data_IF_249411002730
#
_entry.id   IF_249411002730
#
_cell.length_a   1.000
_cell.length_b   1.000
_cell.length_c   1.000
_cell.angle_alpha   90.00
_cell.angle_beta   90.00
_cell.angle_gamma   90.00
#
_symmetry.space_group_name_H-M   'P 1'
#
loop_
_entity.id
_entity.type
_entity.pdbx_description
1 polymer ?
#
# COMPACT_ATOMS: atom_id res chain seq x y z
N UNK A 1 9.37 17.25 4.17
CA UNK A 1 9.61 15.75 4.95
C UNK A 1 9.43 14.53 3.29
N UNK A 2 10.48 14.00 3.29
CA UNK A 2 10.12 12.92 2.31
C UNK A 2 9.28 11.49 2.98
N UNK A 3 8.75 10.79 2.34
CA UNK A 3 7.51 9.95 2.49
C UNK A 3 8.03 8.62 2.41
N UNK A 4 7.48 7.83 3.52
CA UNK A 4 8.07 6.21 3.16
C UNK A 4 6.68 5.40 2.49
N UNK A 5 6.84 4.93 1.77
CA UNK A 5 5.99 3.81 0.93
C UNK A 5 6.20 2.25 1.07
N UNK A 6 5.36 1.72 1.85
CA UNK A 6 5.20 0.05 1.82
C UNK A 6 4.56 -0.46 0.74
N UNK A 7 5.36 -1.73 0.25
CA UNK A 7 4.12 -2.48 -0.38
C UNK A 7 4.09 -3.61 -0.30
N UNK A 8 3.38 -4.13 -0.18
CA UNK A 8 3.02 -5.78 0.36
C UNK A 8 2.05 -6.60 -0.30
N UNK A 9 2.75 -7.47 -1.26
CA UNK A 9 2.44 -8.12 -2.25
C UNK A 9 2.92 -9.57 -1.68
N UNK A 10 2.48 -11.11 -2.42
CA UNK A 10 3.32 -11.95 -2.41
C UNK A 10 3.60 -12.55 -3.43
N UNK A 11 3.34 -12.00 -5.25
CA UNK A 11 4.25 -11.91 -5.80
C UNK A 11 5.23 -11.22 -6.19
N UNK A 12 6.17 -11.36 -6.61
CA UNK A 12 7.54 -11.00 -7.04
C UNK A 12 7.55 -9.95 -8.06
N UNK A 13 7.14 -10.08 -9.07
CA UNK A 13 6.29 -9.44 -9.99
C UNK A 13 5.60 -8.25 -10.04
N UNK A 14 4.36 -8.20 -9.02
CA UNK A 14 4.13 -7.18 -8.67
C UNK A 14 4.65 -5.84 -7.52
N UNK A 15 5.90 -6.51 -6.69
CA UNK A 15 6.57 -5.97 -6.04
C UNK A 15 7.54 -5.14 -7.18
N UNK A 16 8.12 -5.83 -7.65
CA UNK A 16 9.42 -5.30 -8.62
C UNK A 16 8.39 -4.30 -9.55
N UNK A 17 7.37 -4.39 -9.80
CA UNK A 17 6.82 -3.71 -10.64
C UNK A 17 6.24 -2.03 -10.07
N UNK A 18 5.73 -1.88 -8.73
CA UNK A 18 5.44 -1.15 -8.21
C UNK A 18 6.71 -0.21 -7.59
N UNK A 19 8.02 -1.25 -7.23
CA UNK A 19 9.25 0.04 -6.79
C UNK A 19 9.56 0.25 -7.85
N UNK A 20 9.50 -0.42 -9.95
CA UNK A 20 9.80 0.71 -10.40
C UNK A 20 9.03 1.63 -10.88
N UNK A 21 7.81 1.58 -10.96
CA UNK A 21 7.08 2.62 -11.36
C UNK A 21 7.07 4.14 -9.80
N UNK A 22 7.53 3.48 -9.00
CA UNK A 22 7.80 4.65 -7.96
C UNK A 22 9.17 5.16 -7.85
N UNK A 23 9.82 4.78 -8.46
CA UNK A 23 11.42 4.92 -8.34
C UNK A 23 12.06 6.59 -8.55
N UNK A 24 10.56 7.03 -9.81
CA UNK A 24 10.87 8.59 -9.62
C UNK A 24 10.74 9.35 -8.57
N UNK A 25 9.63 8.74 -7.65
CA UNK A 25 9.46 9.63 -5.98
C UNK A 25 11.28 9.27 -5.58
N UNK A 26 11.46 8.12 -5.57
CA UNK A 26 12.82 7.68 -4.28
C UNK A 26 13.57 9.03 -5.01
N UNK A 27 14.47 8.94 -6.42
CA UNK A 27 14.94 9.26 -6.99
C UNK A 27 15.06 11.52 -6.59
N UNK A 28 13.86 11.30 -7.32
CA UNK A 28 13.46 12.61 -7.26
C UNK A 28 13.04 13.44 -6.05
N UNK A 29 12.67 12.89 -5.41
CA UNK A 29 11.94 13.70 -3.99
C UNK A 29 12.31 12.78 -2.36
N UNK A 30 13.61 11.77 -2.72
CA UNK A 30 14.00 11.28 -1.43
C UNK A 30 13.00 10.22 -0.77
N UNK A 31 11.81 9.62 -1.31
CA UNK A 31 11.02 9.00 -0.88
C UNK A 31 11.76 7.45 -0.59
N UNK A 32 11.32 6.92 0.58
CA UNK A 32 11.61 5.46 0.83
C UNK A 32 10.99 4.60 0.17
N UNK A 33 11.26 3.66 -0.08
CA UNK A 33 9.79 2.53 -0.47
C UNK A 33 10.69 1.01 -0.12
N UNK A 34 10.05 0.71 0.75
CA UNK A 34 10.23 -0.83 1.42
C UNK A 34 9.30 -1.68 0.76
N UNK A 35 9.22 -2.93 0.71
CA UNK A 35 8.44 -4.16 0.34
C UNK A 35 8.43 -5.15 1.43
N UNK A 36 7.27 -5.89 1.71
CA UNK A 36 7.28 -7.07 2.50
C UNK A 36 6.68 -8.01 1.35
N UNK A 37 6.91 -9.30 1.64
CA UNK A 37 6.02 -10.55 0.91
C UNK A 37 4.77 -10.87 1.45
N UNK A 38 4.67 -10.58 2.41
CA UNK A 38 3.35 -11.11 3.41
C UNK A 38 2.74 -10.20 3.97
N UNK A 39 1.69 -10.52 4.10
CA UNK A 39 0.66 -9.68 5.49
C UNK A 39 1.60 -9.85 6.78
N UNK A 40 2.00 -10.79 7.32
CA UNK A 40 2.37 -10.66 8.68
C UNK A 40 4.26 -9.75 8.81
N UNK A 41 4.69 -10.14 7.39
CA UNK A 41 6.15 -9.23 7.57
C UNK A 41 5.44 -7.80 6.81
N UNK A 42 4.14 -7.33 6.59
CA UNK A 42 3.96 -6.34 6.18
C UNK A 42 3.55 -5.53 7.21
N UNK A 43 2.82 -5.78 8.23
CA UNK A 43 2.49 -5.63 9.38
C UNK A 43 3.68 -4.95 10.34
N UNK A 44 4.48 -5.80 11.00
CA UNK A 44 5.46 -5.63 11.50
C UNK A 44 6.30 -4.63 10.77
N UNK A 45 6.39 -3.86 9.83
CA UNK A 45 7.09 -2.89 8.67
C UNK A 45 6.22 -1.98 9.63
N UNK A 46 5.03 -2.06 8.89
CA UNK A 46 4.06 -1.31 9.40
C UNK A 46 4.19 -0.03 10.97
N UNK A 47 5.07 -1.49 11.51
CA UNK A 47 4.51 -0.94 13.47
C UNK A 47 6.01 -0.13 13.12
N UNK A 48 7.48 -0.82 12.74
CA UNK A 48 8.49 -0.31 12.43
C UNK A 48 8.64 1.11 12.20
N UNK A 49 8.35 0.83 10.71
CA UNK A 49 8.94 1.99 9.93
C UNK A 49 7.41 3.43 9.71
N UNK A 50 6.73 2.54 10.01
CA UNK A 50 5.38 3.84 10.02
C UNK A 50 5.64 4.63 8.81
N UNK A 51 4.84 3.49 7.78
CA UNK A 51 5.13 4.34 6.50
C UNK A 51 3.85 4.87 6.32
N UNK A 52 3.98 6.33 5.39
CA UNK A 52 2.98 7.21 4.92
C UNK A 52 1.58 6.38 4.27
N UNK A 53 2.30 5.39 2.73
CA UNK A 53 1.26 4.66 2.58
C UNK A 53 1.35 3.63 2.28
N UNK A 54 0.77 2.70 2.28
CA UNK A 54 0.46 1.14 2.46
C UNK A 54 0.34 0.65 0.85
N UNK A 55 0.43 0.25 -0.34
CA UNK A 55 -0.22 -0.63 -1.12
C UNK A 55 0.31 -2.36 -0.67
N UNK A 56 -0.99 -2.54 -0.57
CA UNK A 56 -1.17 -3.98 0.12
C UNK A 56 -2.48 -4.91 -0.93
N UNK A 57 -1.62 -5.63 -1.04
CA UNK A 57 -2.44 -7.02 -1.45
C UNK A 57 -3.43 -7.50 -0.61
N UNK A 58 -4.86 -7.72 -1.46
CA UNK A 58 -6.02 -8.22 -0.91
C UNK A 58 -5.78 -9.96 -0.33
N UNK A 59 -5.42 -10.26 -1.61
CA UNK A 59 -5.16 -11.83 -1.83
C UNK A 59 -3.73 -12.56 -1.21
N UNK A 60 -3.64 -12.73 -0.39
CA UNK A 60 -2.41 -13.31 0.32
C UNK A 60 -2.69 -14.18 1.39
N UNK A 61 -1.80 -15.58 1.37
CA UNK A 61 -2.01 -16.58 2.54
C UNK A 61 -2.31 -16.03 3.89
N UNK A 62 -1.99 -16.67 4.48
CA UNK A 62 -2.00 -16.22 6.31
C UNK A 62 -2.71 -15.44 6.44
N UNK A 63 -2.12 -14.69 6.41
CA UNK A 63 -2.95 -12.62 6.74
C UNK A 63 -3.13 -11.91 5.54
N UNK A 64 -4.54 -11.71 5.08
CA UNK A 64 -4.65 -11.19 4.05
C UNK A 64 -5.14 -9.87 4.00
N UNK A 65 -5.33 -9.06 3.30
CA UNK A 65 -5.21 -7.20 3.33
C UNK A 65 -5.83 -7.01 4.12
N UNK A 66 -7.41 -7.55 4.59
CA UNK A 66 -8.79 -6.80 5.55
C UNK A 66 -8.08 -7.60 6.27
N UNK A 67 -7.36 -8.35 7.15
CA UNK A 67 -6.70 -8.69 8.24
C UNK A 67 -5.75 -7.89 8.75
N UNK A 68 -4.98 -7.49 7.45
CA UNK A 68 -4.17 -6.17 7.96
C UNK A 68 -4.57 -5.05 8.51
N UNK A 69 -5.84 -4.19 7.32
CA UNK A 69 -6.39 -3.48 7.90
C UNK A 69 -7.15 -3.11 9.01
N UNK A 70 -7.78 -4.38 9.45
CA UNK A 70 -8.56 -4.69 10.74
C UNK A 70 -7.81 -4.24 11.92
N UNK A 71 -6.20 -5.12 11.52
CA UNK A 71 -5.18 -5.20 13.16
C UNK A 71 -4.66 -3.45 13.19
N UNK A 72 -4.45 -2.71 11.97
CA UNK A 72 -3.94 -1.73 11.93
C UNK A 72 -5.30 -0.83 12.21
N UNK A 73 -6.49 -0.88 12.21
CA UNK A 73 -7.48 -0.04 12.73
C UNK A 73 -7.73 0.18 13.93
N UNK A 74 -7.46 -1.25 14.65
CA UNK A 74 -6.99 -1.53 16.02
C UNK A 74 -5.90 -0.23 16.77
N UNK A 75 -5.25 -0.12 16.37
CA UNK A 75 -3.86 0.68 16.52
C UNK A 75 -4.14 1.71 16.42
N UNK A 76 -4.72 2.84 17.03
CA UNK A 76 -4.68 4.37 16.80
C UNK A 76 -3.35 5.06 16.47
N UNK A 77 -2.34 5.01 16.75
CA UNK A 77 -1.13 5.04 16.63
C UNK A 77 -0.34 4.56 15.60
N UNK A 78 -0.88 3.74 14.33
CA UNK A 78 -0.01 3.55 13.72
C UNK A 78 -1.48 3.54 12.34
N UNK A 79 -2.42 3.84 12.55
CA UNK A 79 -3.95 4.01 11.18
C UNK A 79 -3.74 5.47 11.27
N UNK A 80 -3.31 6.59 12.30
CA UNK A 80 -2.97 7.78 12.13
C UNK A 80 -2.08 8.56 10.87
N UNK A 81 -2.57 9.11 10.00
CA UNK A 81 -1.20 9.03 9.08
C UNK A 81 -0.80 8.26 8.07
N UNK A 82 -1.61 7.19 8.33
CA UNK A 82 -1.36 5.90 7.06
C UNK A 82 -2.52 6.24 6.21
N UNK A 83 -2.29 6.18 4.63
CA UNK A 83 -2.70 5.60 3.95
C UNK A 83 -2.86 4.72 3.32
N UNK A 84 -4.01 4.09 3.09
CA UNK A 84 -3.55 2.09 2.68
C UNK A 84 -4.67 2.25 1.23
N UNK A 85 -3.24 1.78 0.12
CA UNK A 85 -4.30 1.69 -1.09
C UNK A 85 -4.31 -0.22 -1.01
N UNK A 86 -5.45 -0.63 -1.43
CA UNK A 86 -5.60 -1.94 -1.81
C UNK A 86 -5.45 -2.59 -3.06
N UNK A 87 -5.19 -3.59 -3.31
CA UNK A 87 -4.62 -3.98 -4.41
C UNK A 87 -5.52 -5.38 -4.79
N UNK A 88 -5.95 -5.50 -5.88
CA UNK A 88 -6.69 -6.34 -6.50
C UNK A 88 -6.76 -6.74 -7.95
N UNK A 89 -7.09 -7.92 -7.99
CA UNK A 89 -7.55 -9.10 -8.99
C UNK A 89 -8.19 -8.24 -9.80
N UNK A 90 -7.53 -8.62 -11.31
CA UNK A 90 -9.17 -8.27 -12.05
C UNK A 90 -9.91 -9.59 -11.94
N UNK A 91 -11.19 -9.36 -11.87
CA UNK A 91 -12.40 -10.47 -12.24
C UNK A 91 -12.70 -10.64 -10.62
N UNK A 92 -11.73 -10.69 -9.41
CA UNK A 92 -12.37 -11.06 -8.18
C UNK A 92 -13.37 -9.42 -7.64
N UNK A 93 -14.27 -10.16 -7.25
CA UNK A 93 -15.74 -9.47 -6.32
C UNK A 93 -14.69 -8.83 -5.14
N UNK A 94 -14.60 -7.44 -5.03
CA UNK A 94 -14.08 -6.81 -3.78
C UNK A 94 -14.88 -6.31 -3.45
N UNK A 95 -15.46 -6.41 -2.03
CA UNK A 95 -16.28 -5.67 -1.39
C UNK A 95 -15.81 -4.49 -0.53
N UNK A 96 -15.68 -3.40 -1.71
CA UNK A 96 -15.20 -1.85 -1.31
C UNK A 96 -15.90 -1.50 -0.08
N UNK A 97 -16.89 -1.81 -0.21
CA UNK A 97 -17.59 -1.36 1.24
C UNK A 97 -16.79 -1.44 2.49
N UNK A 98 -16.38 -2.95 2.91
CA UNK A 98 -15.32 -3.41 3.93
C UNK A 98 -14.08 -2.96 3.39
N UNK A 99 -13.75 -2.96 2.76
CA UNK A 99 -12.48 -2.23 2.63
C UNK A 99 -11.93 -0.61 2.93
N UNK A 100 -12.92 0.43 2.55
CA UNK A 100 -13.37 1.36 3.57
C UNK A 100 -13.49 1.28 4.83
N UNK A 101 -14.49 0.42 5.05
CA UNK A 101 -15.09 0.39 6.69
C UNK A 101 -13.84 -0.14 7.41
N UNK A 102 -12.77 -0.05 6.98
CA UNK A 102 -11.71 -0.96 7.30
C UNK A 102 -10.67 -0.02 7.58
N UNK A 103 -10.49 1.39 7.01
CA UNK A 103 -9.87 1.97 7.29
C UNK A 103 -9.12 2.33 5.68
N UNK A 104 -9.44 1.74 4.44
CA UNK A 104 -8.38 1.89 3.41
C UNK A 104 -9.06 2.87 2.84
N UNK A 105 -8.39 3.80 2.08
CA UNK A 105 -8.48 5.14 1.21
C UNK A 105 -8.81 5.17 0.08
N UNK A 106 -8.24 4.27 -0.64
CA UNK A 106 -8.64 3.29 -1.71
C UNK A 106 -8.62 2.30 -2.35
N UNK A 107 -8.60 1.57 -3.80
CA UNK A 107 -8.24 0.75 -4.05
C UNK A 107 -7.51 1.01 -5.58
N UNK A 108 -7.29 -0.28 -6.36
CA UNK A 108 -6.32 -0.87 -7.42
C UNK A 108 -6.93 -2.00 -8.34
N UNK A 109 -7.05 -1.65 -9.34
CA UNK A 109 -6.95 -3.05 -9.93
C UNK A 109 -6.21 -3.43 -10.41
N UNK A 110 -5.71 -4.68 -10.46
CA UNK A 110 -4.39 -5.27 -11.39
C UNK A 110 -5.00 -5.47 -12.62
N UNK A 111 -4.26 -5.60 -13.59
CA UNK A 111 -2.62 -5.14 -13.65
C UNK A 111 -3.43 -3.50 -13.75
N UNK A 112 -2.71 -2.46 -12.98
CA UNK A 112 -3.17 -1.38 -12.89
C UNK A 112 -1.99 -0.50 -13.45
N UNK A 113 -2.60 0.64 -13.80
CA UNK A 113 -2.05 1.57 -14.73
C UNK A 113 -0.72 2.57 -13.77
N UNK A 114 0.11 2.14 -14.74
CA UNK A 114 1.60 3.26 -13.70
C UNK A 114 1.44 4.31 -13.62
N UNK A 115 1.00 5.16 -14.25
CA UNK A 115 0.35 6.46 -13.90
C UNK A 115 -0.56 7.24 -12.72
N UNK A 116 -1.44 6.16 -13.09
CA UNK A 116 -2.44 5.92 -11.42
C UNK A 116 -1.48 5.82 -10.56
N UNK A 117 -0.88 5.10 -10.29
CA UNK A 117 0.22 4.63 -9.21
C UNK A 117 0.83 5.58 -8.47
N UNK A 118 1.83 6.41 -9.47
CA UNK A 118 2.67 7.12 -9.97
C UNK A 118 1.70 8.80 -8.90
N UNK A 119 0.81 9.08 -9.27
CA UNK A 119 -0.40 10.10 -9.12
C UNK A 119 -0.87 10.07 -7.77
N UNK A 120 -1.57 8.89 -7.78
CA UNK A 120 -2.06 8.33 -6.46
C UNK A 120 -1.12 9.02 -5.05
N UNK A 121 0.46 8.01 -5.27
CA UNK A 121 1.46 8.72 -4.55
C UNK A 121 1.96 9.80 -4.54
N UNK A 122 2.01 10.47 -5.31
CA UNK A 122 2.01 11.63 -5.15
C UNK A 122 0.98 12.44 -4.89
N UNK A 123 -0.34 12.16 -5.06
CA UNK A 123 -1.22 12.85 -4.15
C UNK A 123 -1.14 12.75 -2.47
N UNK A 124 -1.29 11.63 -2.34
CA UNK A 124 -1.25 11.11 -0.82
C UNK A 124 0.04 11.77 0.21
N UNK A 125 1.24 11.75 -1.09
CA UNK A 125 2.41 12.59 0.07
C UNK A 125 2.35 14.12 0.09
N UNK A 126 1.44 14.79 -0.78
CA UNK A 126 1.16 16.25 -1.20
C UNK A 126 2.52 16.36 -1.72
N UNK A 127 3.10 15.75 -2.73
CA UNK A 127 4.20 16.12 -3.17
C UNK A 127 3.34 16.74 -5.21
N UNK A 128 3.80 18.32 -5.60
CA UNK A 128 3.36 18.35 -6.80
C UNK A 128 4.13 17.93 -7.53
N UNK A 129 3.67 17.84 -9.08
CA UNK A 129 4.59 17.94 -10.04
C UNK A 129 5.30 19.10 -10.35
#
# INVERSE_FOLDING_TARGET
>A
MPGKILIVDDEIHIRMLLEQTLEDLEEEHGVTIITAANGQQGLALIKQEKPDIVFLDIMMPKLNGYEVCRKIKEMPELSRGLSIVLLTAKGQEIDRKQGLELGAKLYMTKPFDPDEVLETARSLLGISR
#
